data_IF_988509585543
#
_entry.id   IF_988509585543
#
_cell.length_a   1.000
_cell.length_b   1.000
_cell.length_c   1.000
_cell.angle_alpha   90.00
_cell.angle_beta   90.00
_cell.angle_gamma   90.00
#
_symmetry.space_group_name_H-M   'P 1'
#
loop_
_entity.id
_entity.type
_entity.pdbx_description
1 polymer ?
#
# COMPACT_ATOMS: atom_id res chain seq x y z
N UNK A 1 4.18 -13.17 23.24
CA UNK A 1 2.97 -12.25 23.65
C UNK A 1 3.44 -10.98 24.41
N UNK A 2 3.39 -9.91 24.13
CA UNK A 2 3.79 -9.17 25.44
C UNK A 2 3.10 -7.84 25.57
N UNK A 3 3.38 -7.33 26.40
CA UNK A 3 2.68 -5.93 27.47
C UNK A 3 3.36 -4.72 27.06
N UNK A 4 4.98 -5.38 26.95
CA UNK A 4 5.89 -4.60 27.05
C UNK A 4 6.21 -3.53 25.34
N UNK A 5 5.71 -2.31 25.65
CA UNK A 5 6.25 -1.65 24.15
C UNK A 5 7.54 -1.80 23.81
N UNK A 6 8.74 -1.66 24.82
CA UNK A 6 10.05 -1.95 24.18
C UNK A 6 10.64 -2.74 23.60
N UNK A 7 9.78 -4.54 24.23
CA UNK A 7 10.07 -5.68 23.50
C UNK A 7 9.31 -6.02 22.58
N UNK A 8 8.00 -5.16 21.97
CA UNK A 8 7.02 -5.48 20.89
C UNK A 8 8.18 -4.17 20.04
N UNK A 9 8.31 -3.42 20.02
CA UNK A 9 9.38 -2.25 19.31
C UNK A 9 10.38 -3.04 18.74
N UNK A 10 11.40 -3.91 19.83
CA UNK A 10 12.51 -4.64 19.31
C UNK A 10 12.24 -5.88 18.59
N UNK A 11 10.94 -6.61 18.51
CA UNK A 11 10.53 -7.59 17.55
C UNK A 11 10.37 -7.09 16.24
N UNK A 12 9.27 -5.97 15.94
CA UNK A 12 9.08 -5.17 14.60
C UNK A 12 10.22 -5.28 14.37
N UNK A 13 11.70 -4.22 14.78
CA UNK A 13 12.66 -4.06 14.11
C UNK A 13 13.59 -4.83 13.40
N UNK A 14 13.75 -6.51 14.48
CA UNK A 14 14.68 -7.53 14.49
C UNK A 14 14.34 -8.75 13.63
N UNK A 15 12.85 -9.17 13.69
CA UNK A 15 12.11 -10.50 13.12
C UNK A 15 12.18 -9.93 11.72
N UNK A 16 12.61 -9.15 11.14
CA UNK A 16 12.05 -9.24 9.46
C UNK A 16 13.55 -10.28 9.13
N UNK A 17 14.69 -9.95 9.64
CA UNK A 17 15.55 -10.77 9.26
C UNK A 17 15.38 -12.45 8.90
N UNK A 18 14.12 -13.15 9.55
CA UNK A 18 14.11 -14.19 9.54
C UNK A 18 12.39 -14.15 8.74
N UNK A 19 12.15 -13.16 7.86
CA UNK A 19 11.46 -13.10 7.14
C UNK A 19 9.35 -12.96 8.05
N UNK A 20 9.58 -11.99 9.11
CA UNK A 20 8.38 -12.00 9.76
C UNK A 20 7.87 -10.34 9.08
N UNK A 21 6.80 -10.63 8.35
CA UNK A 21 6.42 -9.17 7.85
C UNK A 21 6.16 -7.97 9.27
N UNK A 22 5.68 -8.42 10.57
CA UNK A 22 5.44 -7.50 10.74
C UNK A 22 4.74 -7.91 12.18
N UNK A 23 4.05 -7.21 13.25
CA UNK A 23 3.51 -7.48 14.21
C UNK A 23 1.98 -7.44 14.04
N UNK A 24 1.20 -8.00 15.13
CA UNK A 24 -0.45 -8.33 15.14
C UNK A 24 -1.05 -7.78 16.41
N UNK A 25 -1.59 -6.65 16.75
CA UNK A 25 -1.32 -5.94 18.14
C UNK A 25 -2.81 -6.21 18.39
N UNK A 26 -3.30 -7.09 19.60
CA UNK A 26 -4.97 -6.97 19.94
C UNK A 26 -5.14 -6.56 21.16
N UNK A 27 -6.02 -6.59 22.09
CA UNK A 27 -6.95 -6.22 22.95
C UNK A 27 -6.42 -7.79 23.84
N UNK A 28 -5.36 -8.26 25.00
CA UNK A 28 -5.42 -8.89 25.90
C UNK A 28 -6.11 -9.97 25.98
N UNK A 29 -7.48 -8.91 26.41
CA UNK A 29 -8.63 -9.83 27.04
C UNK A 29 -9.47 -10.30 26.10
N UNK A 30 -9.66 -9.54 24.94
CA UNK A 30 -10.55 -9.48 24.08
C UNK A 30 -10.59 -10.94 23.01
N UNK A 31 -11.91 -11.88 23.43
CA UNK A 31 -12.29 -12.98 22.76
C UNK A 31 -12.34 -12.73 21.25
N UNK A 32 -12.12 -13.85 20.72
CA UNK A 32 -12.40 -13.62 18.97
C UNK A 32 -13.70 -13.58 18.37
N UNK A 33 -13.94 -12.47 17.82
CA UNK A 33 -15.59 -11.80 16.88
C UNK A 33 -14.83 -12.46 15.35
N UNK A 34 -15.90 -12.98 14.98
CA UNK A 34 -15.71 -13.22 13.16
C UNK A 34 -16.32 -12.00 12.73
N UNK A 35 -16.36 -11.63 11.56
CA UNK A 35 -16.44 -10.46 10.96
C UNK A 35 -15.66 -9.08 11.46
N UNK A 36 -15.47 -8.64 12.73
CA UNK A 36 -15.00 -7.48 13.23
C UNK A 36 -13.40 -7.30 12.72
N UNK A 37 -13.11 -5.72 12.52
CA UNK A 37 -11.01 -5.70 12.49
C UNK A 37 -11.00 -5.33 13.47
N UNK A 38 -11.15 -6.16 14.84
CA UNK A 38 -10.53 -5.98 16.19
C UNK A 38 -9.30 -5.55 16.49
N UNK A 39 -8.21 -6.12 14.94
CA UNK A 39 -6.57 -6.03 15.16
C UNK A 39 -5.95 -5.48 14.44
N UNK A 40 -4.82 -5.04 15.17
CA UNK A 40 -4.40 -4.07 13.96
C UNK A 40 -3.25 -4.69 13.51
N UNK A 41 -2.87 -4.80 11.99
CA UNK A 41 -1.72 -5.62 11.36
C UNK A 41 -0.42 -4.61 11.01
N UNK A 42 0.38 -4.36 11.83
CA UNK A 42 1.32 -3.42 11.59
C UNK A 42 2.35 -3.94 10.62
N UNK A 43 3.15 -3.90 9.24
CA UNK A 43 4.02 -4.27 8.70
C UNK A 43 4.84 -3.41 7.79
N UNK A 44 5.91 -3.82 7.95
CA UNK A 44 7.24 -3.00 7.63
C UNK A 44 6.52 -2.75 5.75
N UNK A 45 7.12 -1.34 5.54
CA UNK A 45 6.46 -0.43 4.32
C UNK A 45 7.66 0.09 3.81
N UNK A 46 8.16 -0.16 3.01
CA UNK A 46 9.55 0.43 2.13
C UNK A 46 9.45 1.29 0.64
N UNK A 47 9.42 2.61 0.94
CA UNK A 47 9.47 3.28 -0.03
C UNK A 47 10.44 3.18 -0.76
N UNK A 48 10.46 3.35 -2.16
CA UNK A 48 11.71 3.06 -2.92
C UNK A 48 11.49 4.47 -3.95
N UNK A 49 12.17 5.19 -4.91
CA UNK A 49 12.21 6.20 -5.73
C UNK A 49 12.77 5.20 -6.88
N UNK A 50 11.70 5.24 -7.86
CA UNK A 50 11.87 5.01 -9.35
C UNK A 50 11.89 6.10 -10.71
N UNK A 51 12.31 5.58 -11.60
CA UNK A 51 11.83 6.45 -12.75
C UNK A 51 10.55 5.96 -13.59
N UNK A 52 9.77 6.76 -14.26
CA UNK A 52 9.12 6.50 -14.97
C UNK A 52 8.60 6.46 -16.41
N UNK A 53 9.23 5.07 -17.09
CA UNK A 53 9.09 5.00 -18.57
C UNK A 53 7.96 4.71 -18.98
N UNK A 54 6.96 4.31 -18.82
CA UNK A 54 5.66 4.42 -19.27
C UNK A 54 4.55 4.47 -18.34
N UNK A 55 3.35 4.25 -19.50
CA UNK A 55 1.87 3.65 -18.45
C UNK A 55 1.31 2.89 -19.31
N UNK A 56 0.61 1.88 -18.87
CA UNK A 56 -0.97 1.39 -19.32
C UNK A 56 -2.12 1.85 -19.42
N UNK A 57 -3.07 1.74 -20.02
CA UNK A 57 -4.43 2.81 -20.42
C UNK A 57 -3.73 3.81 -21.24
N UNK A 58 -5.13 4.53 -20.98
CA UNK A 58 -5.52 5.73 -21.75
C UNK A 58 -4.48 6.82 -21.09
N UNK A 59 -3.57 7.79 -22.43
CA UNK A 59 -2.92 8.87 -21.45
C UNK A 59 -3.80 9.79 -20.68
N UNK A 60 -4.94 10.28 -21.00
CA UNK A 60 -6.06 10.59 -19.75
C UNK A 60 -6.33 9.66 -18.88
N UNK A 61 -5.92 9.14 -18.55
CA UNK A 61 -6.24 8.11 -17.14
C UNK A 61 -5.78 6.48 -17.29
N UNK A 62 -4.05 7.22 -17.15
CA UNK A 62 -3.13 5.98 -17.10
C UNK A 62 -3.80 4.72 -15.67
N UNK A 63 -3.74 3.53 -16.08
CA UNK A 63 -4.34 2.52 -15.22
C UNK A 63 -2.96 1.89 -14.04
N UNK A 64 -1.89 1.74 -14.91
CA UNK A 64 -0.31 1.24 -13.84
C UNK A 64 0.68 2.19 -14.93
N UNK A 65 1.37 2.60 -13.48
CA UNK A 65 3.02 3.09 -14.14
C UNK A 65 3.97 1.95 -14.50
N UNK A 66 4.57 1.62 -15.87
CA UNK A 66 5.84 1.13 -16.05
C UNK A 66 7.25 2.35 -15.20
N UNK A 67 7.89 1.40 -14.31
CA UNK A 67 8.93 1.83 -13.45
C UNK A 67 9.86 1.36 -13.73
N UNK A 68 11.22 1.57 -13.36
CA UNK A 68 12.65 1.26 -13.31
C UNK A 68 13.21 1.82 -12.09
N UNK A 69 13.65 0.83 -11.43
CA UNK A 69 14.14 1.12 -10.00
C UNK A 69 15.67 1.60 -10.64
N UNK A 70 16.46 2.10 -9.27
CA UNK A 70 18.17 2.25 -9.67
C UNK A 70 18.43 1.13 -9.29
N UNK A 71 19.47 0.88 -10.22
CA UNK A 71 20.12 -0.28 -10.34
C UNK A 71 19.63 -1.64 -11.01
N UNK A 72 18.36 -1.66 -11.42
CA UNK A 72 17.58 -2.72 -12.22
C UNK A 72 17.36 -2.06 -13.46
N UNK A 73 17.52 -3.23 -14.63
CA UNK A 73 16.99 -3.09 -15.62
C UNK A 73 15.78 -3.44 -16.45
N UNK A 74 14.93 -4.10 -15.36
CA UNK A 74 13.74 -4.55 -15.31
C UNK A 74 12.94 -3.59 -15.42
N UNK A 75 12.23 -3.72 -15.72
CA UNK A 75 10.62 -2.83 -15.85
C UNK A 75 9.77 -3.28 -15.08
N UNK A 76 8.71 -2.63 -14.28
CA UNK A 76 8.20 -3.16 -13.09
C UNK A 76 6.91 -2.20 -13.45
N UNK A 77 5.49 -2.81 -13.36
CA UNK A 77 4.32 -2.56 -13.55
C UNK A 77 3.78 -2.34 -12.06
N UNK A 78 3.23 -1.15 -11.76
CA UNK A 78 2.35 -0.82 -10.45
C UNK A 78 1.41 -1.83 -10.49
N UNK A 79 0.94 -1.72 -8.97
CA UNK A 79 -0.50 -1.63 -9.14
C UNK A 79 -1.25 -0.91 -9.77
N UNK A 80 -2.64 -1.35 -10.32
CA UNK A 80 -3.55 -0.76 -10.57
C UNK A 80 -4.31 0.53 -9.93
N UNK A 81 -3.97 1.32 -10.57
CA UNK A 81 -4.78 2.56 -9.56
C UNK A 81 -6.33 2.66 -9.86
N UNK A 82 -7.06 2.54 -8.46
CA UNK A 82 -8.53 2.58 -8.24
C UNK A 82 -8.57 3.46 -9.42
N UNK A 83 -9.42 3.50 -10.20
CA UNK A 83 -10.25 4.63 -11.30
C UNK A 83 -11.10 5.56 -10.65
N UNK A 84 -10.32 6.65 -10.07
CA UNK A 84 -11.74 7.65 -9.42
C UNK A 84 -12.68 7.85 -10.20
N UNK A 85 -13.81 7.39 -10.02
CA UNK A 85 -14.95 7.47 -10.94
C UNK A 85 -15.01 9.00 -11.31
N UNK A 86 -14.71 8.88 -12.79
CA UNK A 86 -14.42 10.34 -13.52
C UNK A 86 -14.93 11.48 -12.80
N UNK A 87 -14.34 12.50 -12.89
CA UNK A 87 -14.60 13.83 -12.89
C UNK A 87 -16.29 14.64 -13.69
N UNK A 88 -16.99 14.31 -12.50
CA UNK A 88 -18.49 15.11 -13.74
C UNK A 88 -17.96 16.01 -14.76
N UNK A 89 -18.84 15.45 -16.30
CA UNK A 89 -18.56 16.53 -17.18
C UNK A 89 -19.26 17.55 -17.23
N UNK A 90 -18.27 18.56 -17.13
CA UNK A 90 -19.16 20.38 -17.42
C UNK A 90 -20.13 20.09 -17.82
N UNK A 91 -21.82 20.64 -18.20
CA UNK A 91 -22.23 20.65 -18.76
C UNK A 91 -21.82 21.91 -19.75
N UNK A 92 -21.67 21.72 -21.58
CA UNK A 92 -21.56 22.71 -22.06
C UNK A 92 -22.39 23.74 -22.10
N UNK A 93 -22.07 24.84 -21.96
CA UNK A 93 -22.73 26.32 -21.47
C UNK A 93 -23.50 26.29 -22.94
N UNK A 94 -24.73 26.10 -23.69
CA UNK A 94 -25.35 26.73 -24.27
C UNK A 94 -25.37 27.96 -24.58
N UNK A 95 -24.71 28.29 -26.22
CA UNK A 95 -24.43 29.52 -26.93
C UNK A 95 -25.51 29.76 -27.23
N UNK A 96 -26.41 30.86 -26.86
CA UNK A 96 -27.26 31.67 -28.22
C UNK A 96 -28.73 31.33 -28.13
#
# INVERSE_FOLDING_TARGET
>A
MTLDAGEAATWYETLPVIGVEGLVVKRFDQTYRSGTRAWLKLRHTYARDAAVVGFTGSPARPAALVLVLPDDDAPLVSSRWPQRCGRRRRPRCARG
#
